data_IF_572057980227
#
_entry.id   IF_572057980227
#
_cell.length_a   1.000
_cell.length_b   1.000
_cell.length_c   1.000
_cell.angle_alpha   90.00
_cell.angle_beta   90.00
_cell.angle_gamma   90.00
#
_symmetry.space_group_name_H-M   'P 1'
#
loop_
_entity.id
_entity.type
_entity.pdbx_description
1 polymer ?
#
# COMPACT_ATOMS: atom_id res chain seq x y z
N UNK A 1 -8.54 -28.19 -5.96
CA UNK A 1 -8.30 -27.29 -6.27
C UNK A 1 -9.41 -26.53 -6.55
N UNK A 2 -9.41 -24.91 -5.70
CA UNK A 2 -10.03 -24.05 -5.76
C UNK A 2 -10.33 -23.16 -6.87
N UNK A 3 -11.33 -23.48 -7.56
CA UNK A 3 -11.02 -22.06 -8.99
C UNK A 3 -11.43 -20.65 -8.15
N UNK A 4 -10.53 -19.86 -8.53
CA UNK A 4 -10.83 -18.63 -8.46
C UNK A 4 -11.86 -18.05 -9.35
N UNK A 5 -13.18 -17.57 -9.03
CA UNK A 5 -13.57 -17.25 -10.33
C UNK A 5 -13.63 -15.53 -10.12
N UNK A 6 -12.83 -15.19 -11.01
CA UNK A 6 -12.46 -13.28 -10.92
C UNK A 6 -13.40 -13.05 -12.08
N UNK A 7 -15.03 -12.68 -10.89
CA UNK A 7 -15.82 -12.08 -11.52
C UNK A 7 -15.45 -10.62 -12.09
N UNK A 8 -15.73 -10.21 -13.82
CA UNK A 8 -14.86 -9.25 -14.36
C UNK A 8 -15.76 -8.04 -13.50
N UNK A 9 -14.70 -7.28 -13.23
CA UNK A 9 -14.94 -6.10 -12.21
C UNK A 9 -15.22 -4.47 -13.83
N UNK A 10 -15.84 -3.94 -13.97
CA UNK A 10 -15.36 -2.99 -14.70
C UNK A 10 -14.38 -1.55 -14.12
N UNK A 11 -12.99 -1.72 -14.16
CA UNK A 11 -12.12 -0.53 -13.60
C UNK A 11 -12.14 0.19 -13.92
N UNK A 12 -11.98 1.88 -13.72
CA UNK A 12 -11.27 3.09 -13.63
C UNK A 12 -10.23 3.41 -14.71
N UNK A 13 -10.24 3.78 -14.96
CA UNK A 13 -9.22 4.19 -15.81
C UNK A 13 -8.65 5.82 -15.71
N UNK A 14 -7.28 5.68 -15.23
CA UNK A 14 -6.56 7.15 -15.13
C UNK A 14 -5.10 7.41 -15.20
N UNK A 15 -5.49 8.36 -16.38
CA UNK A 15 -4.42 9.07 -17.34
C UNK A 15 -3.74 10.14 -16.25
N UNK A 16 -2.44 9.53 -16.35
CA UNK A 16 -0.94 10.15 -16.05
C UNK A 16 -0.57 10.89 -16.79
N UNK A 17 -0.67 10.79 -17.85
CA UNK A 17 -0.05 11.31 -19.04
C UNK A 17 -0.12 13.50 -18.95
N UNK A 18 -0.97 13.60 -18.80
CA UNK A 18 -0.94 15.19 -19.00
C UNK A 18 -0.57 15.81 -17.32
N UNK A 19 -0.27 14.84 -16.31
CA UNK A 19 0.22 15.06 -14.78
C UNK A 19 1.43 15.81 -15.62
N UNK A 20 2.35 16.82 -14.78
CA UNK A 20 3.43 17.51 -15.23
C UNK A 20 4.68 16.08 -14.28
N UNK A 21 4.47 15.51 -14.58
CA UNK A 21 5.58 14.67 -14.27
C UNK A 21 6.77 14.85 -15.26
N UNK A 22 7.84 15.56 -14.80
CA UNK A 22 8.95 15.46 -15.35
C UNK A 22 9.73 14.52 -16.24
N UNK A 23 9.20 13.80 -17.07
CA UNK A 23 9.49 12.82 -18.03
C UNK A 23 9.75 11.75 -17.27
N UNK A 24 8.40 10.88 -17.85
CA UNK A 24 9.08 9.59 -17.53
C UNK A 24 10.44 9.02 -18.76
N UNK A 25 11.78 8.95 -18.06
CA UNK A 25 12.63 8.96 -18.64
C UNK A 25 13.17 7.48 -18.17
N UNK A 26 14.52 6.89 -18.62
CA UNK A 26 15.17 5.77 -18.02
C UNK A 26 15.72 5.82 -16.80
N UNK A 27 15.61 7.12 -15.80
CA UNK A 27 16.03 7.03 -14.64
C UNK A 27 14.67 6.86 -13.72
N UNK A 28 13.15 6.94 -14.21
CA UNK A 28 12.19 6.52 -13.13
C UNK A 28 11.88 4.87 -13.61
N UNK A 29 12.34 4.45 -14.51
CA UNK A 29 12.20 3.10 -15.15
C UNK A 29 13.34 2.09 -14.18
N UNK A 30 14.93 2.84 -13.79
CA UNK A 30 16.06 2.05 -13.31
C UNK A 30 15.20 2.57 -11.32
N UNK A 31 14.59 3.71 -11.22
CA UNK A 31 14.29 3.69 -9.86
C UNK A 31 12.80 2.69 -9.26
N UNK A 32 12.10 2.58 -10.69
CA UNK A 32 10.71 1.74 -10.18
C UNK A 32 11.43 0.37 -9.82
N UNK A 33 12.68 -0.59 -10.88
CA UNK A 33 13.15 -1.27 -11.12
C UNK A 33 13.75 -1.92 -9.51
N UNK A 34 14.38 -0.85 -8.78
CA UNK A 34 15.43 -0.84 -8.03
C UNK A 34 13.89 -0.92 -6.67
N UNK A 35 13.57 -0.18 -6.48
CA UNK A 35 12.20 -0.14 -5.56
C UNK A 35 11.19 -1.30 -5.95
N UNK A 36 10.75 -2.04 -6.93
CA UNK A 36 9.99 -3.57 -6.97
C UNK A 36 11.18 -5.06 -6.54
N UNK A 37 12.70 -4.79 -6.75
CA UNK A 37 13.35 -5.62 -6.46
C UNK A 37 13.65 -5.62 -4.90
N UNK A 38 13.09 -4.53 -4.36
CA UNK A 38 13.47 -3.81 -2.89
C UNK A 38 11.56 -4.52 -2.21
N UNK A 39 10.82 -3.96 -2.85
CA UNK A 39 9.74 -4.70 -2.19
C UNK A 39 9.01 -6.08 -2.41
N UNK A 40 9.46 -6.66 -3.20
CA UNK A 40 10.25 -8.53 -3.90
C UNK A 40 10.23 -8.79 -2.88
N UNK A 41 12.03 -7.99 -2.43
CA UNK A 41 12.89 -9.16 -1.53
C UNK A 41 11.87 -9.06 -0.34
N UNK A 42 11.38 -7.88 0.18
CA UNK A 42 10.56 -7.97 1.60
C UNK A 42 9.56 -8.78 1.29
N UNK A 43 8.53 -9.27 0.48
CA UNK A 43 7.46 -9.87 0.77
C UNK A 43 7.26 -10.87 -0.03
N UNK A 44 8.04 -11.60 -0.56
CA UNK A 44 8.49 -13.07 -1.13
C UNK A 44 8.99 -13.67 0.45
N UNK A 45 9.20 -12.78 1.75
CA UNK A 45 9.26 -13.61 2.73
C UNK A 45 8.13 -13.73 3.47
N UNK A 46 7.93 -14.90 4.37
CA UNK A 46 6.74 -15.93 4.50
C UNK A 46 7.44 -15.95 6.67
N UNK A 47 7.26 -15.08 7.58
CA UNK A 47 7.27 -15.69 8.45
C UNK A 47 5.79 -17.17 9.02
N UNK A 48 6.86 -17.72 9.54
CA UNK A 48 5.98 -18.61 10.07
C UNK A 48 4.80 -18.83 11.45
N UNK A 49 5.15 -17.39 11.91
CA UNK A 49 4.20 -17.25 13.29
C UNK A 49 3.15 -16.19 12.74
N UNK A 50 1.99 -16.56 13.06
CA UNK A 50 0.75 -15.34 13.13
C UNK A 50 0.89 -14.27 13.81
N UNK A 51 1.04 -13.18 13.93
CA UNK A 51 0.24 -11.83 14.57
C UNK A 51 -0.25 -10.99 14.49
N UNK A 52 -1.08 -11.45 13.50
CA UNK A 52 -2.39 -10.79 12.91
C UNK A 52 -3.42 -11.06 13.76
N UNK A 53 -4.42 -10.20 14.75
CA UNK A 53 -5.63 -10.55 15.37
C UNK A 53 -6.75 -10.76 14.76
N UNK A 54 -7.08 -11.96 15.32
CA UNK A 54 -8.48 -12.34 14.38
C UNK A 54 -10.15 -11.39 14.36
N UNK A 55 -10.39 -11.18 13.11
CA UNK A 55 -11.41 -10.26 13.13
C UNK A 55 -11.43 -9.57 11.51
N UNK A 56 -12.09 -8.46 11.60
CA UNK A 56 -12.08 -7.37 10.66
C UNK A 56 -10.88 -6.61 10.94
N UNK A 57 -10.13 -6.08 10.15
CA UNK A 57 -8.73 -4.87 9.84
C UNK A 57 -9.51 -3.66 10.05
N UNK A 58 -8.85 -2.86 10.96
CA UNK A 58 -8.80 -1.44 10.96
C UNK A 58 -8.46 -1.17 9.51
N UNK A 59 -8.87 0.25 9.21
CA UNK A 59 -8.80 1.04 8.49
C UNK A 59 -7.71 2.10 8.78
N UNK A 60 -6.92 2.45 8.34
CA UNK A 60 -5.57 3.08 8.39
C UNK A 60 -5.63 4.62 8.85
N UNK A 61 -7.36 4.72 8.51
CA UNK A 61 -7.50 6.28 8.86
C UNK A 61 -8.18 6.59 10.38
N UNK A 62 -8.54 7.50 11.35
CA UNK A 62 -9.75 7.15 12.11
C UNK A 62 -11.00 7.52 11.80
N UNK A 63 -10.99 8.46 10.98
CA UNK A 63 -12.50 8.62 9.89
C UNK A 63 -12.68 7.98 9.00
N UNK A 64 -13.72 7.96 8.32
CA UNK A 64 -14.27 8.06 7.08
C UNK A 64 -13.88 8.70 5.89
N UNK A 65 -12.88 8.32 5.31
CA UNK A 65 -11.59 8.85 4.76
C UNK A 65 -12.81 8.80 3.50
N UNK A 66 -12.45 9.88 2.14
CA UNK A 66 -13.27 9.60 0.88
C UNK A 66 -11.83 8.84 0.25
N UNK A 67 -12.31 7.67 -0.46
CA UNK A 67 -11.60 7.28 -1.37
C UNK A 67 -11.63 7.84 -2.83
N UNK A 68 -10.32 7.86 -3.38
CA UNK A 68 -10.06 8.56 -4.31
C UNK A 68 -9.71 8.07 -5.63
N UNK A 69 -9.28 6.49 -5.10
CA UNK A 69 -8.52 5.95 -6.34
C UNK A 69 -9.05 4.35 -5.77
N UNK A 70 -9.09 3.40 -6.38
CA UNK A 70 -10.03 2.12 -5.94
C UNK A 70 -8.72 1.22 -6.28
N UNK A 71 -8.89 0.01 -5.50
CA UNK A 71 -7.72 -1.30 -6.10
C UNK A 71 -8.26 -2.06 -7.61
N UNK A 72 -6.80 -1.84 -8.03
CA UNK A 72 -7.08 -2.21 -9.66
C UNK A 72 -7.29 -1.26 -10.55
N UNK A 73 -7.73 -0.28 -10.31
CA UNK A 73 -7.94 1.03 -11.15
C UNK A 73 -6.84 1.44 -12.12
N UNK A 74 -6.95 0.92 -13.30
CA UNK A 74 -6.03 1.21 -14.64
C UNK A 74 -5.20 2.65 -14.55
N UNK A 75 -3.96 2.39 -14.66
CA UNK A 75 -2.99 3.30 -14.43
C UNK A 75 -2.18 3.74 -16.11
N UNK A 76 -2.33 4.77 -16.47
CA UNK A 76 -1.59 5.45 -17.78
C UNK A 76 -0.82 6.08 -17.27
N UNK A 77 0.91 5.94 -17.43
CA UNK A 77 2.05 7.15 -16.84
C UNK A 77 2.40 7.57 -18.17
N UNK A 78 2.14 7.13 -19.24
CA UNK A 78 2.59 7.60 -20.58
C UNK A 78 4.00 7.06 -21.01
N UNK A 79 4.31 5.88 -20.36
CA UNK A 79 5.52 5.55 -20.90
C UNK A 79 4.67 3.95 -21.75
N UNK A 80 3.50 3.83 -22.39
CA UNK A 80 3.01 2.59 -22.76
C UNK A 80 2.87 1.31 -22.39
N UNK A 81 3.18 1.24 -20.65
CA UNK A 81 2.78 0.05 -20.49
C UNK A 81 1.42 0.69 -19.33
N UNK A 82 0.84 -0.62 -19.55
CA UNK A 82 -0.80 -0.22 -18.42
C UNK A 82 -0.23 -1.14 -17.13
N UNK A 83 -0.28 -0.10 -16.17
CA UNK A 83 -0.44 -0.79 -14.61
C UNK A 83 -1.45 -1.16 -14.11
N UNK A 84 -1.79 -1.53 -13.01
CA UNK A 84 -2.94 -1.53 -12.13
C UNK A 84 -2.51 -0.96 -11.09
N UNK A 85 -3.63 0.17 -9.75
CA UNK A 85 -3.53 0.29 -8.49
C UNK A 85 -3.57 -0.72 -7.65
N UNK A 86 -2.48 -0.75 -7.11
CA UNK A 86 -1.83 -1.95 -6.44
C UNK A 86 -2.34 -1.86 -4.85
N UNK A 87 -3.36 -0.61 -4.63
CA UNK A 87 -3.88 -0.70 -3.25
C UNK A 87 -5.40 -0.13 -3.37
N UNK A 88 -5.16 1.04 -2.18
CA UNK A 88 -6.43 1.76 -2.29
C UNK A 88 -5.84 3.26 -1.81
N UNK A 89 -6.52 4.21 -2.49
CA UNK A 89 -5.46 5.41 -1.94
C UNK A 89 -6.76 6.35 -1.07
N UNK A 90 -6.44 6.76 -0.22
CA UNK A 90 -7.84 7.79 0.62
C UNK A 90 -7.02 8.90 0.77
N UNK A 91 -8.16 9.98 0.46
CA UNK A 91 -7.85 11.41 0.61
C UNK A 91 -7.54 12.12 2.00
N UNK A 92 -6.42 12.72 2.56
CA UNK A 92 -6.65 12.81 3.79
C UNK A 92 -5.77 14.34 3.83
N UNK A 93 -5.61 14.91 4.70
CA UNK A 93 -4.53 16.27 4.43
C UNK A 93 -3.12 15.87 5.38
N UNK A 94 -1.98 16.39 4.58
CA UNK A 94 -0.93 16.48 5.18
C UNK A 94 -0.97 16.19 6.81
N UNK A 95 0.22 15.36 7.46
CA UNK A 95 -0.09 15.16 9.31
C UNK A 95 -0.88 14.59 9.58
N UNK A 96 -2.16 14.11 8.68
CA UNK A 96 -3.34 13.28 9.51
C UNK A 96 -2.58 12.34 9.91
N UNK A 97 -2.68 11.80 11.10
CA UNK A 97 -2.44 10.24 11.92
C UNK A 97 -2.51 8.95 11.24
N UNK A 98 -2.01 8.01 10.55
CA UNK A 98 -2.52 6.84 9.71
C UNK A 98 -1.96 5.72 11.10
N UNK A 99 -2.52 4.94 11.39
CA UNK A 99 -2.35 3.76 12.27
C UNK A 99 -2.42 2.32 11.66
N UNK A 100 -1.66 1.36 12.14
CA UNK A 100 -1.95 0.09 11.67
C UNK A 100 -2.61 -0.21 11.88
N UNK A 101 -2.89 -1.09 10.77
CA UNK A 101 -4.26 -1.64 10.71
C UNK A 101 -4.24 -3.02 11.33
N UNK A 102 -3.54 -4.22 11.24
CA UNK A 102 -3.39 -5.04 12.52
C UNK A 102 -2.41 -5.12 12.85
N UNK A 103 -2.34 -5.88 14.05
CA UNK A 103 -1.06 -6.59 14.57
C UNK A 103 0.43 -6.69 14.19
N UNK A 104 1.49 -6.60 13.59
CA UNK A 104 2.18 -7.24 12.99
C UNK A 104 4.10 -6.43 13.29
N UNK A 105 4.58 -6.55 12.25
CA UNK A 105 6.61 -6.68 13.13
C UNK A 105 6.41 -5.25 11.66
N UNK A 106 7.03 -4.26 11.71
CA UNK A 106 7.04 -3.31 10.59
C UNK A 106 8.58 -3.80 10.23
N UNK A 107 8.72 -4.01 8.89
CA UNK A 107 9.57 -4.88 8.38
C UNK A 107 10.29 -4.16 7.69
N UNK A 108 9.74 -2.36 6.90
CA UNK A 108 10.21 -1.77 5.99
C UNK A 108 9.56 -0.41 6.78
N UNK A 109 10.35 0.95 6.78
CA UNK A 109 10.52 2.37 7.23
C UNK A 109 11.20 3.17 6.38
N UNK A 110 11.07 3.36 5.71
CA UNK A 110 12.36 4.12 4.62
C UNK A 110 11.58 4.72 3.09
N UNK A 111 12.69 5.91 2.95
CA UNK A 111 12.15 6.32 1.91
C UNK A 111 11.88 5.67 0.60
N UNK A 112 11.08 5.75 -0.48
CA UNK A 112 11.20 4.86 -1.81
C UNK A 112 11.00 5.75 -2.91
N UNK A 113 11.15 5.36 -4.23
CA UNK A 113 11.37 6.46 -4.95
C UNK A 113 9.97 7.37 -5.70
N UNK A 114 9.28 6.38 -5.53
CA UNK A 114 7.66 5.95 -6.49
C UNK A 114 6.58 5.64 -4.84
N UNK A 115 6.81 5.13 -4.24
CA UNK A 115 6.11 5.19 -3.25
C UNK A 115 6.44 6.48 -2.03
N UNK A 116 7.30 6.69 -1.99
CA UNK A 116 7.59 8.00 -1.48
C UNK A 116 8.20 7.24 0.54
N UNK A 117 8.28 8.03 1.57
CA UNK A 117 7.93 7.73 2.76
C UNK A 117 7.29 6.46 2.91
N UNK A 118 7.99 5.26 3.11
CA UNK A 118 6.86 3.99 2.83
C UNK A 118 7.00 2.81 4.48
N UNK A 119 6.12 2.70 4.82
CA UNK A 119 5.64 1.79 5.75
C UNK A 119 5.01 0.26 5.15
N UNK A 120 6.29 -0.78 5.65
CA UNK A 120 5.72 -2.12 5.96
C UNK A 120 5.41 -2.73 6.81
N UNK A 121 4.27 -3.23 7.47
CA UNK A 121 4.78 -4.43 8.71
C UNK A 121 4.11 -5.90 7.61
N UNK A 122 4.88 -6.53 8.62
CA UNK A 122 4.31 -8.18 8.47
C UNK A 122 3.78 -8.85 9.62
N UNK A 123 2.48 -8.85 9.10
CA UNK A 123 1.55 -9.93 9.89
C UNK A 123 1.70 -11.33 10.12
N UNK A 124 2.89 -11.91 9.16
CA UNK A 124 3.22 -13.24 10.07
C UNK A 124 2.30 -14.34 8.41
N UNK A 125 2.48 -14.96 8.14
CA UNK A 125 2.01 -16.35 7.43
C UNK A 125 2.01 -15.48 5.39
N UNK A 126 2.77 -14.58 5.76
CA UNK A 126 3.11 -13.91 3.68
C UNK A 126 1.91 -12.98 3.94
N UNK A 127 1.36 -12.78 5.03
CA UNK A 127 0.47 -11.66 5.00
C UNK A 127 0.94 -9.94 5.65
N UNK A 128 1.25 -9.19 4.49
CA UNK A 128 1.57 -7.44 5.26
C UNK A 128 0.45 -6.85 4.62
N UNK A 129 0.96 -5.36 5.54
CA UNK A 129 0.46 -4.05 4.99
C UNK A 129 1.43 -3.25 4.91
N UNK A 130 0.78 -2.28 3.97
CA UNK A 130 1.67 -1.14 3.66
C UNK A 130 1.26 0.14 3.21
N UNK A 131 1.75 1.42 3.78
CA UNK A 131 1.05 2.49 3.85
C UNK A 131 2.33 2.90 3.36
N UNK A 132 2.04 4.47 1.99
CA UNK A 132 2.61 5.10 1.03
C UNK A 132 2.64 6.17 1.05
N UNK A 133 3.32 7.46 0.43
CA UNK A 133 3.32 8.96 0.72
C UNK A 133 2.95 9.15 1.97
N UNK A 134 3.96 8.73 2.80
CA UNK A 134 3.98 9.64 4.32
C UNK A 134 4.86 11.16 4.53
N UNK A 135 4.71 11.32 5.25
CA UNK A 135 5.28 13.04 5.53
C UNK A 135 6.47 12.49 6.53
N UNK A 136 5.92 11.44 7.13
CA UNK A 136 7.08 11.10 8.72
C UNK A 136 7.11 9.94 8.93
N UNK A 137 7.68 9.42 9.02
CA UNK A 137 7.20 8.02 10.34
C UNK A 137 7.19 8.32 11.71
N UNK A 138 6.34 7.18 12.59
CA UNK A 138 6.54 7.20 13.89
C UNK A 138 6.35 5.80 14.87
N UNK A 139 6.75 4.69 13.05
CA UNK A 139 7.60 4.07 13.49
C UNK A 139 8.70 3.56 13.20
N UNK A 140 9.35 2.10 13.44
CA UNK A 140 10.81 1.62 12.95
C UNK A 140 11.42 0.64 12.50
N UNK A 141 11.79 0.12 11.63
CA UNK A 141 11.94 -1.18 11.19
C UNK A 141 12.36 -2.16 12.67
N UNK A 142 11.54 -2.93 12.74
CA UNK A 142 12.36 -4.27 13.54
C UNK A 142 11.24 -3.91 14.72
N UNK A 143 10.60 -2.95 14.69
CA UNK A 143 9.08 -2.08 15.91
C UNK A 143 8.23 -3.49 16.12
N UNK A 144 7.53 -3.91 16.94
CA UNK A 144 6.26 -4.65 17.25
C UNK A 144 5.14 -3.50 17.31
N UNK A 145 4.00 -3.96 16.43
CA UNK A 145 3.09 -2.59 16.48
C UNK A 145 1.98 -3.33 16.69
N UNK A 146 0.85 -3.10 17.77
CA UNK A 146 -0.16 -3.59 17.89
C UNK A 146 -1.57 -2.81 16.69
N UNK A 147 -2.76 -3.79 16.67
CA UNK A 147 -3.37 -2.61 16.01
C UNK A 147 -4.35 -1.71 16.42
N UNK A 148 -4.04 -0.79 15.52
CA UNK A 148 -4.30 0.72 15.54
C UNK A 148 -2.95 1.50 16.55
N UNK A 149 -1.97 1.38 16.81
CA UNK A 149 -0.94 2.03 17.00
C UNK A 149 -0.31 2.93 15.70
N UNK A 150 -0.07 4.27 15.49
CA UNK A 150 0.14 5.55 15.01
C UNK A 150 2.04 4.91 14.81
N UNK A 151 2.21 4.93 13.35
CA UNK A 151 2.71 4.50 12.63
C UNK A 151 3.66 5.19 11.43
N UNK A 152 2.56 6.83 11.26
CA UNK A 152 3.18 7.81 10.74
C UNK A 152 2.07 8.39 10.45
N UNK A 153 2.57 9.60 9.18
CA UNK A 153 1.31 10.54 9.06
C UNK A 153 1.57 10.54 7.76
N UNK A 154 0.06 11.17 6.88
CA UNK A 154 0.35 11.38 5.40
C UNK A 154 0.80 12.19 5.01
N UNK A 155 1.23 12.14 4.10
CA UNK A 155 1.98 13.44 3.21
C UNK A 155 2.06 13.71 1.55
N UNK A 156 2.56 13.68 1.24
CA UNK A 156 2.86 13.49 -0.40
C UNK A 156 4.34 13.25 -1.10
N UNK A 157 4.62 12.42 -0.19
CA UNK A 157 6.17 11.98 -0.90
C UNK A 157 5.86 11.33 -1.82
N UNK A 158 7.38 10.92 -2.59
CA UNK A 158 7.39 10.23 -3.70
C UNK A 158 6.31 10.87 -4.88
N UNK A 159 6.01 9.44 -6.34
CA UNK A 159 5.74 9.96 -6.83
C UNK A 159 3.34 9.95 -6.78
N UNK A 160 3.36 11.37 -6.02
CA UNK A 160 2.19 11.86 -5.52
C UNK A 160 1.72 13.42 -6.54
N UNK A 161 0.17 13.04 -6.64
CA UNK A 161 -0.67 14.22 -7.44
C UNK A 161 -0.79 15.12 -6.18
N UNK A 162 -0.81 14.94 -4.98
CA UNK A 162 -1.91 15.51 -4.39
C UNK A 162 -1.77 14.62 -3.06
N UNK A 163 -2.06 15.28 -1.60
CA UNK A 163 -2.07 14.80 -0.32
C UNK A 163 -2.86 13.98 -0.40
N UNK A 164 -2.48 12.25 -0.05
CA UNK A 164 -3.03 11.26 0.45
C UNK A 164 -2.24 9.94 1.09
N UNK A 165 -3.10 8.95 1.96
CA UNK A 165 -2.49 7.61 2.01
C UNK A 165 -2.74 6.94 1.04
N UNK A 166 -1.67 6.28 0.47
CA UNK A 166 -1.91 4.99 -0.26
C UNK A 166 -1.46 3.76 0.38
N UNK A 167 -2.66 2.64 0.57
CA UNK A 167 -2.63 1.88 1.45
C UNK A 167 -2.67 0.46 0.38
N UNK A 168 -2.07 -0.43 1.09
CA UNK A 168 -2.25 -1.80 0.69
C UNK A 168 -2.19 -2.94 1.76
N UNK A 169 -2.58 -4.52 0.95
CA UNK A 169 -2.19 -5.48 1.78
C UNK A 169 -1.76 -6.28 1.00
N UNK A 170 -0.90 -6.99 0.89
CA UNK A 170 -0.12 -7.53 -0.10
C UNK A 170 -0.38 -9.70 0.90
N UNK A 171 -0.49 -10.24 0.32
CA UNK A 171 -1.23 -11.61 0.60
C UNK A 171 0.42 -12.78 -0.49
N UNK A 172 1.39 -13.42 0.24
CA UNK A 172 2.32 -13.81 -0.37
C UNK A 172 2.90 -13.75 -1.80
N UNK A 173 3.59 -11.85 -1.63
CA UNK A 173 3.73 -11.19 -2.47
C UNK A 173 2.76 -10.50 -3.83
N UNK A 174 1.33 -11.45 -3.19
CA UNK A 174 0.24 -10.62 -4.65
C UNK A 174 -0.49 -9.19 -3.97
N UNK A 175 -0.59 -8.26 -4.22
CA UNK A 175 -1.39 -7.22 -4.00
C UNK A 175 -2.84 -7.83 -3.91
N UNK A 176 -3.98 -7.30 -2.79
CA UNK A 176 -5.22 -7.84 -2.99
C UNK A 176 -6.15 -6.57 -2.48
N UNK A 177 -7.02 -6.42 -2.90
CA UNK A 177 -8.01 -5.41 -2.35
C UNK A 177 -7.81 -5.03 -0.73
N UNK A 178 -7.76 -4.43 -0.10
CA UNK A 178 -7.10 -3.78 1.20
C UNK A 178 -8.85 -3.80 1.67
N UNK A 179 -9.99 -3.09 1.08
CA UNK A 179 -11.36 -3.30 1.54
C UNK A 179 -12.00 -5.03 1.90
N UNK A 180 -11.44 -6.21 1.12
CA UNK A 180 -11.64 -6.98 1.16
C UNK A 180 -11.51 -7.39 2.89
N UNK A 181 -10.24 -7.10 3.96
CA UNK A 181 -10.20 -6.97 4.77
C UNK A 181 -10.91 -6.37 6.09
N UNK A 182 -11.28 -5.45 5.52
CA UNK A 182 -12.15 -4.34 6.59
C UNK A 182 -13.64 -5.24 6.95
N UNK A 183 -13.90 -5.77 6.41
CA UNK A 183 -15.30 -6.30 6.07
C UNK A 183 -15.42 -7.60 6.33
N UNK A 184 -14.61 -8.25 7.50
CA UNK A 184 -14.55 -9.60 8.17
C UNK A 184 -15.16 -10.75 7.61
N UNK A 185 -15.20 -10.41 6.02
CA UNK A 185 -14.95 -11.43 4.73
C UNK A 185 -13.98 -12.11 4.62
N UNK A 186 -12.71 -11.93 5.44
CA UNK A 186 -11.45 -12.73 5.53
C UNK A 186 -11.81 -13.96 6.22
N UNK A 187 -11.98 -14.99 5.27
CA UNK A 187 -12.47 -16.77 5.45
C UNK A 187 -11.19 -17.06 5.43
N UNK A 188 -10.08 -16.92 6.74
CA UNK A 188 -8.97 -17.41 7.61
C UNK A 188 -9.18 -17.19 8.87
#
# INVERSE_FOLDING_TARGET
ERIVQIVGREWSFYDFSGDNFENPTLLSRIQREDEDATLKATFDRISPVKLWEDGPWLKPLDFDALITSEFGEERDYGDGLTRYHEGVDFSADIGTPIYASNSGQVVLARQLSLRGNYVAIDHGGGLYSAYGHLSTFASAEGQMVGAGDLIGYVGQSGLSTGAHLHWEIIAHGISVDPLLFTNGANGF
#
